data_IF_268954058250
#
_entry.id   IF_268954058250
#
_cell.length_a   1.000
_cell.length_b   1.000
_cell.length_c   1.000
_cell.angle_alpha   90.00
_cell.angle_beta   90.00
_cell.angle_gamma   90.00
#
_symmetry.space_group_name_H-M   'P 1'
#
loop_
_entity.id
_entity.type
_entity.pdbx_description
1 polymer ?
#
# COMPACT_ATOMS: atom_id res chain seq x y z
N UNK A 1 -3.98 -30.13 20.15
CA UNK A 1 -2.79 -29.17 20.11
C UNK A 1 -2.65 -28.05 19.55
N UNK A 2 -2.64 -26.71 19.92
CA UNK A 2 -2.79 -25.63 19.23
C UNK A 2 -1.20 -24.96 19.13
N UNK A 3 -0.51 -24.82 18.13
CA UNK A 3 0.16 -24.38 18.47
C UNK A 3 0.32 -22.40 17.47
N UNK A 4 0.49 -21.84 18.77
CA UNK A 4 1.08 -20.64 18.44
C UNK A 4 1.93 -20.49 17.53
N UNK A 5 1.93 -20.21 16.31
CA UNK A 5 3.42 -19.17 15.62
C UNK A 5 2.74 -17.11 16.30
N UNK A 6 4.47 -17.63 17.03
CA UNK A 6 5.04 -16.03 17.15
C UNK A 6 5.38 -15.22 16.11
N UNK A 7 4.84 -14.53 15.26
CA UNK A 7 5.61 -13.37 14.22
C UNK A 7 6.09 -12.69 15.15
N UNK A 8 7.64 -12.54 15.05
CA UNK A 8 8.26 -11.76 15.76
C UNK A 8 8.82 -10.11 14.93
N UNK A 9 7.33 -9.09 15.17
CA UNK A 9 7.79 -7.52 14.61
C UNK A 9 9.35 -7.20 14.66
N UNK A 10 10.13 -7.60 13.74
CA UNK A 10 11.38 -6.78 14.11
C UNK A 10 11.20 -5.39 13.56
N UNK A 11 11.10 -4.25 14.78
CA UNK A 11 11.10 -2.49 14.59
C UNK A 11 12.23 -1.92 14.27
N UNK A 12 12.32 -1.41 12.89
CA UNK A 12 13.30 -0.73 12.15
C UNK A 12 13.37 0.67 13.05
N UNK A 13 14.09 0.56 13.82
CA UNK A 13 14.11 2.31 14.60
C UNK A 13 15.53 3.13 13.60
N UNK A 14 14.52 4.16 13.03
CA UNK A 14 15.28 5.27 11.88
C UNK A 14 15.42 6.27 12.84
N UNK A 15 16.58 6.27 13.24
CA UNK A 15 17.37 7.71 13.32
C UNK A 15 16.62 9.40 12.41
N UNK A 16 15.96 9.62 13.26
CA UNK A 16 15.31 11.14 12.47
C UNK A 16 16.93 12.40 12.96
N UNK A 17 17.64 12.54 11.79
CA UNK A 17 18.72 13.78 12.36
C UNK A 17 17.58 15.08 11.96
N UNK A 18 17.78 15.67 12.70
CA UNK A 18 16.81 17.09 12.93
C UNK A 18 17.58 18.51 11.93
N UNK A 19 16.78 18.43 10.82
CA UNK A 19 17.13 19.56 9.79
C UNK A 19 16.52 20.82 10.33
N UNK A 20 16.94 21.44 10.90
CA UNK A 20 16.54 23.07 11.04
C UNK A 20 15.18 23.85 10.24
N UNK A 21 14.28 23.68 10.93
CA UNK A 21 12.92 24.35 10.13
C UNK A 21 12.92 25.50 10.45
N UNK A 22 13.11 26.79 9.17
CA UNK A 22 13.15 27.94 8.95
C UNK A 22 11.60 28.01 9.16
N UNK A 23 11.10 28.51 10.13
CA UNK A 23 9.54 28.91 10.37
C UNK A 23 9.23 30.13 9.21
N UNK A 24 8.26 29.61 7.83
CA UNK A 24 7.44 30.43 7.22
C UNK A 24 6.54 30.73 8.14
N UNK A 25 5.88 32.04 7.62
CA UNK A 25 4.75 32.47 9.07
C UNK A 25 3.56 31.69 8.44
N UNK A 26 2.71 30.97 9.25
CA UNK A 26 1.12 30.68 8.46
C UNK A 26 0.75 31.58 8.33
N UNK A 27 0.55 31.54 6.66
CA UNK A 27 -0.46 32.40 6.04
C UNK A 27 -2.09 31.64 6.04
N UNK A 28 -2.87 32.18 7.15
CA UNK A 28 -4.21 31.65 7.16
C UNK A 28 -4.76 32.22 5.99
N UNK A 29 -4.85 31.43 5.59
CA UNK A 29 -5.84 31.70 4.01
C UNK A 29 -7.36 32.00 4.64
N UNK A 30 -7.96 32.93 5.22
CA UNK A 30 -9.34 33.10 4.97
C UNK A 30 -10.25 32.38 3.86
N UNK A 31 -10.66 31.48 4.06
CA UNK A 31 -11.77 30.98 3.11
C UNK A 31 -12.96 31.74 2.62
N UNK A 32 -13.53 31.99 1.47
CA UNK A 32 -14.79 33.00 1.66
C UNK A 32 -15.85 31.70 2.66
N UNK A 33 -17.04 32.00 3.16
CA UNK A 33 -17.70 31.32 3.65
C UNK A 33 -18.90 30.85 2.25
N UNK A 34 -18.84 31.44 1.31
CA UNK A 34 -19.70 30.89 0.36
C UNK A 34 -19.60 30.31 -0.86
N UNK A 35 -18.89 29.61 -0.70
CA UNK A 35 -18.60 28.44 -2.28
C UNK A 35 -18.23 27.29 -1.67
N UNK A 36 -18.56 26.63 -2.38
CA UNK A 36 -18.95 25.07 -2.10
C UNK A 36 -17.21 24.15 -2.14
N UNK A 37 -16.92 23.59 -1.42
CA UNK A 37 -16.11 22.72 -1.28
C UNK A 37 -15.59 22.47 -2.83
N UNK A 38 -16.63 21.88 -3.99
CA UNK A 38 -16.47 21.62 -5.25
C UNK A 38 -15.98 22.66 -5.96
N UNK A 39 -15.88 24.12 -5.68
CA UNK A 39 -15.21 25.15 -6.42
C UNK A 39 -13.48 25.44 -6.31
N UNK A 40 -13.05 24.67 -5.11
CA UNK A 40 -11.68 24.46 -5.05
C UNK A 40 -10.77 23.65 -5.30
N UNK A 41 -11.52 22.32 -5.57
CA UNK A 41 -11.12 21.50 -5.90
C UNK A 41 -11.23 20.51 -7.54
N UNK A 42 -10.42 21.37 -8.74
CA UNK A 42 -10.43 20.21 -9.59
C UNK A 42 -10.54 18.80 -9.43
N UNK A 43 -11.84 18.36 -9.89
CA UNK A 43 -11.63 16.78 -9.59
C UNK A 43 -10.95 16.05 -10.78
N UNK A 44 -9.85 15.00 -10.89
CA UNK A 44 -9.27 14.68 -11.66
C UNK A 44 -9.68 12.67 -11.10
N UNK A 45 -9.95 11.98 -12.12
CA UNK A 45 -9.83 10.76 -11.96
C UNK A 45 -8.82 10.08 -11.81
N UNK A 46 -8.89 8.65 -10.92
CA UNK A 46 -7.68 8.37 -9.80
C UNK A 46 -8.16 6.69 -9.85
N UNK A 47 -7.80 5.88 -10.52
CA UNK A 47 -7.89 4.52 -10.07
C UNK A 47 -7.05 3.98 -8.95
N UNK A 48 -7.37 2.67 -8.46
CA UNK A 48 -6.63 1.92 -7.67
C UNK A 48 -7.40 0.35 -7.88
N UNK A 49 -6.52 -0.64 -8.09
CA UNK A 49 -6.95 -1.83 -8.66
C UNK A 49 -7.58 -1.91 -9.50
N UNK A 50 -9.16 -2.50 -9.71
CA UNK A 50 -9.87 -1.93 -10.21
C UNK A 50 -11.57 -1.50 -10.30
N UNK A 51 -10.97 -0.23 -9.66
CA UNK A 51 -11.58 0.94 -9.49
C UNK A 51 -11.29 2.17 -9.44
N UNK A 52 -12.26 3.05 -9.77
CA UNK A 52 -11.69 4.05 -10.44
C UNK A 52 -12.72 5.22 -9.24
N UNK A 53 -12.19 6.39 -9.14
CA UNK A 53 -13.57 7.17 -8.43
C UNK A 53 -12.16 8.99 -8.79
N UNK A 54 -13.27 10.04 -8.69
CA UNK A 54 -12.73 11.50 -9.20
C UNK A 54 -12.01 11.84 -7.23
N UNK A 55 -10.67 12.47 -7.77
CA UNK A 55 -10.22 13.01 -6.40
C UNK A 55 -10.04 14.27 -7.13
N UNK A 56 -9.52 15.43 -5.84
CA UNK A 56 -8.59 16.47 -6.34
C UNK A 56 -7.29 16.24 -6.59
N UNK A 57 -7.42 17.62 -7.97
CA UNK A 57 -5.73 17.13 -8.81
C UNK A 57 -4.61 17.66 -8.16
N UNK A 58 -4.58 18.29 -7.28
CA UNK A 58 -3.74 18.73 -6.69
C UNK A 58 -3.30 17.82 -5.24
N UNK A 59 -3.30 15.81 -5.61
CA UNK A 59 -2.85 14.84 -4.72
C UNK A 59 -1.34 14.31 -4.76
N UNK A 60 -1.11 14.53 -4.02
CA UNK A 60 0.00 13.36 -3.35
C UNK A 60 -0.13 11.62 -3.37
N UNK A 61 -0.14 10.66 -4.38
CA UNK A 61 -0.37 9.28 -4.14
C UNK A 61 0.45 9.44 -2.83
N UNK A 62 0.48 8.41 -2.18
CA UNK A 62 1.00 7.86 -1.02
C UNK A 62 1.43 6.73 -0.87
N UNK A 63 1.94 6.01 -0.36
CA UNK A 63 2.03 4.27 -0.02
C UNK A 63 0.73 3.59 -0.14
N UNK A 64 0.84 2.61 -0.78
CA UNK A 64 -0.25 1.36 -1.00
C UNK A 64 1.19 -0.05 -1.01
N UNK A 65 -0.03 -0.79 -0.35
CA UNK A 65 0.42 -1.90 -0.41
C UNK A 65 -0.83 -2.45 -0.89
N UNK A 66 0.13 -3.86 -2.25
CA UNK A 66 -1.04 -4.55 -3.47
C UNK A 66 -0.35 -5.88 -3.29
N UNK A 67 -1.10 -6.98 -3.31
CA UNK A 67 -1.13 -8.61 -3.55
C UNK A 67 -1.75 -8.68 -4.28
N UNK A 68 -1.10 -9.17 -5.62
CA UNK A 68 -1.38 -9.53 -6.78
C UNK A 68 -0.82 -10.92 -7.45
N UNK A 69 -2.22 -11.82 -7.50
CA UNK A 69 -1.67 -13.49 -7.94
C UNK A 69 -0.78 -14.02 -6.89
N UNK A 70 -1.34 -13.91 -5.85
CA UNK A 70 -0.38 -14.24 -4.05
C UNK A 70 0.53 -13.65 -4.23
N UNK A 71 0.73 -12.59 -5.01
CA UNK A 71 2.51 -11.90 -4.94
C UNK A 71 2.11 -10.44 -4.12
N UNK A 72 2.86 -10.14 -2.82
CA UNK A 72 2.56 -8.75 -2.00
C UNK A 72 4.03 -7.65 -2.83
N UNK A 73 3.21 -7.14 -3.33
CA UNK A 73 4.09 -5.51 -4.18
C UNK A 73 3.81 -4.71 -3.03
N UNK A 74 5.40 -4.15 -2.58
CA UNK A 74 5.14 -2.98 -1.93
C UNK A 74 5.59 -1.60 -2.95
N UNK A 75 5.00 -0.66 -2.89
CA UNK A 75 4.90 0.68 -3.82
C UNK A 75 5.89 1.80 -2.69
N UNK A 76 7.15 1.98 -3.20
CA UNK A 76 7.88 3.07 -2.47
C UNK A 76 8.05 4.37 -3.38
N UNK A 77 6.79 5.33 -3.26
CA UNK A 77 7.38 6.68 -4.42
C UNK A 77 8.74 7.26 -3.73
N UNK A 78 9.02 7.97 -4.92
CA UNK A 78 10.59 8.61 -5.15
C UNK A 78 11.88 8.20 -4.67
N UNK A 79 11.90 6.38 -4.48
CA UNK A 79 12.33 5.75 -3.39
C UNK A 79 13.45 5.08 -4.90
N UNK A 80 13.59 5.01 -6.03
CA UNK A 80 13.61 4.16 -7.07
C UNK A 80 15.57 4.58 -6.81
N UNK A 81 16.12 5.21 -7.29
CA UNK A 81 17.15 5.47 -6.44
C UNK A 81 17.99 4.81 -5.20
N UNK A 82 17.48 5.27 -4.10
CA UNK A 82 17.65 4.77 -3.09
C UNK A 82 17.68 3.22 -2.97
N UNK A 83 16.83 2.59 -3.90
CA UNK A 83 16.40 0.99 -3.41
C UNK A 83 17.63 0.63 -4.42
N UNK A 84 18.28 1.22 -6.00
CA UNK A 84 19.26 1.00 -6.50
C UNK A 84 20.45 0.65 -5.41
N UNK A 85 20.90 1.78 -4.47
CA UNK A 85 21.80 1.96 -3.70
C UNK A 85 21.84 0.93 -3.01
N UNK A 86 20.55 0.79 -2.11
CA UNK A 86 20.49 -0.08 -1.30
C UNK A 86 20.96 -1.48 -2.17
N UNK A 87 20.26 -2.11 -3.46
CA UNK A 87 20.99 -3.31 -3.78
C UNK A 87 22.25 -3.21 -3.81
N UNK A 88 22.91 -2.12 -4.39
CA UNK A 88 24.80 -2.01 -4.91
C UNK A 88 25.19 -2.31 -3.26
N UNK A 89 24.61 -2.09 -2.06
CA UNK A 89 24.71 -1.65 -0.26
C UNK A 89 25.08 -3.46 -0.11
N UNK A 90 23.55 -4.26 0.00
CA UNK A 90 23.30 -5.35 -0.20
C UNK A 90 24.99 -6.23 -0.97
N UNK A 91 25.05 -6.14 -2.61
CA UNK A 91 26.11 -6.51 -2.92
C UNK A 91 27.25 -6.58 -2.21
N UNK A 92 27.73 -5.63 -1.51
CA UNK A 92 29.15 -5.40 -1.04
C UNK A 92 29.25 -5.75 0.40
N UNK A 93 28.27 -5.59 1.38
CA UNK A 93 28.36 -6.15 2.20
C UNK A 93 27.99 -7.64 2.88
N UNK A 94 28.62 -8.26 1.77
CA UNK A 94 28.61 -9.91 2.37
C UNK A 94 29.24 -10.28 3.19
N UNK A 95 29.60 -9.31 4.65
CA UNK A 95 30.44 -9.97 5.37
C UNK A 95 29.49 -9.31 7.09
N UNK A 96 28.68 -9.05 6.86
CA UNK A 96 27.59 -8.56 8.30
C UNK A 96 27.01 -9.99 8.38
N UNK A 97 27.13 -11.00 8.12
CA UNK A 97 26.12 -12.18 8.87
C UNK A 97 24.77 -11.97 8.60
N UNK A 98 23.90 -10.97 8.27
CA UNK A 98 22.64 -10.85 7.90
C UNK A 98 22.07 -11.14 6.78
N UNK A 99 22.64 -11.22 5.67
CA UNK A 99 21.88 -12.19 4.56
C UNK A 99 23.06 -12.26 3.73
N UNK A 100 23.43 -13.68 3.11
CA UNK A 100 23.98 -13.83 1.99
C UNK A 100 23.89 -13.71 0.65
N UNK A 101 24.34 -12.58 -0.38
CA UNK A 101 24.10 -12.11 -1.22
C UNK A 101 24.49 -13.54 -2.52
N UNK A 102 23.02 -13.97 -2.93
CA UNK A 102 23.78 -14.68 -4.09
C UNK A 102 23.51 -13.83 -5.65
N UNK A 103 23.34 -13.32 -6.01
CA UNK A 103 22.94 -12.79 -7.32
C UNK A 103 22.28 -11.35 -7.21
N UNK A 104 22.52 -10.90 -8.54
CA UNK A 104 22.12 -9.80 -8.73
C UNK A 104 21.79 -9.81 -10.65
N UNK A 105 20.32 -10.22 -10.63
CA UNK A 105 19.86 -10.20 -12.39
C UNK A 105 19.06 -9.28 -12.96
N UNK A 106 19.10 -8.02 -13.82
CA UNK A 106 19.12 -7.32 -14.05
C UNK A 106 18.02 -7.96 -15.70
N UNK A 107 17.13 -7.87 -15.27
CA UNK A 107 15.82 -8.07 -16.55
C UNK A 107 15.46 -6.99 -17.54
N UNK A 108 15.77 -6.00 -16.95
CA UNK A 108 15.63 -4.61 -17.90
C UNK A 108 16.21 -3.40 -17.43
N UNK A 109 17.35 -3.14 -18.53
CA UNK A 109 17.98 -1.70 -18.00
C UNK A 109 18.07 -0.82 -17.32
N UNK A 110 18.03 -0.84 -16.12
CA UNK A 110 18.05 0.94 -15.55
C UNK A 110 16.50 0.77 -14.97
N UNK A 111 15.79 -0.21 -15.25
CA UNK A 111 14.08 -0.32 -14.48
C UNK A 111 13.83 -1.49 -13.94
N UNK A 112 14.46 -2.43 -14.63
CA UNK A 112 13.77 -3.76 -13.23
C UNK A 112 15.34 -5.03 -12.84
N UNK A 113 15.28 -5.36 -11.75
CA UNK A 113 16.59 -6.25 -11.13
C UNK A 113 15.66 -6.92 -10.62
N UNK A 114 16.18 -8.03 -10.14
CA UNK A 114 16.21 -9.41 -9.31
C UNK A 114 17.16 -9.32 -8.33
N UNK A 115 17.10 -9.37 -7.16
CA UNK A 115 18.19 -9.53 -6.36
C UNK A 115 18.03 -10.57 -5.23
N UNK A 116 18.67 -12.18 -5.30
CA UNK A 116 18.70 -13.27 -4.66
C UNK A 116 19.94 -12.72 -3.39
N UNK A 117 18.67 -13.18 -2.21
CA UNK A 117 19.84 -13.27 -0.90
C UNK A 117 19.10 -14.69 -0.32
N UNK A 118 19.66 -15.16 1.00
CA UNK A 118 19.41 -16.29 1.55
C UNK A 118 20.13 -15.68 3.15
N UNK A 119 19.53 -16.52 4.16
CA UNK A 119 20.04 -16.35 5.46
C UNK A 119 21.51 -17.00 6.05
N UNK A 120 22.55 -16.03 6.28
CA UNK A 120 23.61 -16.87 7.10
C UNK A 120 23.46 -18.09 7.64
N UNK A 121 24.18 -19.17 7.21
CA UNK A 121 24.01 -20.36 8.63
C UNK A 121 23.23 -21.58 8.23
N UNK A 122 22.07 -20.78 6.90
CA UNK A 122 20.59 -21.84 7.10
C UNK A 122 21.62 -23.70 6.99
N UNK A 123 22.41 -23.71 5.91
CA UNK A 123 23.27 -24.98 5.99
C UNK A 123 24.02 -25.93 6.91
N UNK A 124 24.21 -24.86 8.11
CA UNK A 124 25.16 -25.06 9.56
C UNK A 124 24.25 -25.94 10.48
N UNK A 125 22.83 -25.10 10.37
CA UNK A 125 21.74 -25.46 11.38
C UNK A 125 21.04 -27.12 11.18
N UNK A 126 21.38 -27.93 12.01
CA UNK A 126 20.86 -28.97 11.12
C UNK A 126 19.29 -29.10 11.95
N UNK A 127 18.32 -28.25 12.68
CA UNK A 127 17.41 -28.07 12.96
C UNK A 127 16.53 -27.94 12.08
N UNK A 128 17.06 -26.48 10.70
CA UNK A 128 16.47 -25.67 10.05
C UNK A 128 16.30 -26.73 8.61
N UNK A 129 17.65 -27.82 8.44
CA UNK A 129 17.95 -28.04 7.50
C UNK A 129 17.06 -29.33 7.80
N UNK A 130 16.96 -29.90 8.57
CA UNK A 130 15.60 -31.39 8.88
C UNK A 130 14.58 -31.21 8.72
N UNK A 131 14.14 -29.33 8.54
CA UNK A 131 12.26 -29.85 8.76
C UNK A 131 11.98 -28.71 7.47
N UNK A 132 12.70 -27.70 7.14
CA UNK A 132 12.40 -26.66 6.17
C UNK A 132 13.03 -26.36 5.30
N UNK A 133 14.41 -26.54 4.93
CA UNK A 133 15.03 -26.32 4.06
C UNK A 133 15.62 -24.95 4.43
N UNK A 134 16.45 -24.30 3.01
CA UNK A 134 17.34 -22.87 3.46
C UNK A 134 16.43 -22.42 2.69
N UNK A 135 15.85 -21.45 3.07
CA UNK A 135 15.18 -20.17 2.50
C UNK A 135 15.83 -18.92 1.60
N UNK A 136 15.64 -19.09 0.42
CA UNK A 136 16.20 -17.91 -0.27
C UNK A 136 14.78 -16.54 -0.56
N UNK A 137 15.45 -15.48 -0.80
CA UNK A 137 14.59 -14.03 -0.90
C UNK A 137 14.64 -14.14 -2.26
N UNK A 138 14.11 -13.78 -3.68
CA UNK A 138 14.55 -13.26 -4.85
C UNK A 138 13.16 -11.96 -4.63
N UNK A 139 13.84 -10.68 -4.47
CA UNK A 139 13.08 -9.30 -4.63
C UNK A 139 13.41 -9.16 -6.12
N UNK A 140 12.27 -8.63 -6.83
CA UNK A 140 11.84 -8.50 -7.71
C UNK A 140 11.96 -6.77 -7.44
N UNK A 141 13.04 -5.78 -8.00
CA UNK A 141 12.52 -4.18 -8.14
C UNK A 141 12.38 -3.97 -9.49
N UNK A 142 11.46 -3.11 -9.50
CA UNK A 142 11.29 -2.13 -10.64
C UNK A 142 10.68 -1.11 -10.72
N UNK A 143 11.03 -0.09 -11.87
CA UNK A 143 10.36 1.29 -11.70
C UNK A 143 9.59 1.53 -12.53
N UNK A 144 8.46 2.82 -11.40
CA UNK A 144 7.33 3.04 -12.64
C UNK A 144 7.69 4.54 -12.54
N UNK A 145 6.72 5.14 -13.09
CA UNK A 145 7.40 6.66 -13.39
C UNK A 145 8.67 7.49 -13.55
N UNK A 146 8.72 8.38 -12.58
CA UNK A 146 9.94 9.06 -12.62
C UNK A 146 10.97 8.61 -11.58
N UNK A 147 10.40 8.01 -10.65
CA UNK A 147 11.61 7.34 -9.58
C UNK A 147 11.12 6.34 -8.42
N UNK A 148 9.74 6.33 -8.47
CA UNK A 148 8.85 5.13 -7.81
C UNK A 148 9.25 3.77 -7.78
N UNK A 149 9.59 3.44 -6.95
CA UNK A 149 10.44 1.84 -6.78
C UNK A 149 8.95 0.98 -6.26
N UNK A 150 8.67 -0.23 -7.05
CA UNK A 150 7.78 -1.46 -6.75
C UNK A 150 8.61 -2.34 -6.39
N UNK A 151 8.56 -3.18 -5.43
CA UNK A 151 9.15 -4.69 -4.82
C UNK A 151 8.44 -5.74 -5.01
N UNK A 152 8.44 -6.16 -5.68
CA UNK A 152 8.14 -8.06 -5.61
C UNK A 152 8.84 -9.16 -4.39
N UNK A 153 8.45 -9.15 -3.45
CA UNK A 153 8.91 -10.04 -2.92
C UNK A 153 8.68 -11.90 -3.16
N UNK A 154 9.81 -12.18 -3.51
CA UNK A 154 9.52 -13.98 -3.95
C UNK A 154 10.41 -14.92 -2.97
N UNK A 155 9.77 -16.01 -2.69
CA UNK A 155 10.57 -16.45 -1.93
C UNK A 155 10.62 -18.29 -2.04
N UNK A 156 11.67 -18.76 -1.99
CA UNK A 156 12.26 -20.25 -2.53
C UNK A 156 12.73 -21.14 -1.42
N UNK A 157 12.49 -22.10 -1.42
CA UNK A 157 13.43 -23.21 -0.66
C UNK A 157 14.09 -24.19 -1.22
N UNK A 158 15.25 -24.31 -0.91
CA UNK A 158 16.19 -25.70 -1.35
C UNK A 158 16.28 -26.34 -0.17
N UNK A 159 15.67 -27.79 -0.63
CA UNK A 159 15.55 -29.02 0.55
C UNK A 159 17.33 -29.66 0.83
N UNK A 160 17.18 -29.81 1.87
CA UNK A 160 18.56 -30.54 1.97
C UNK A 160 18.45 -31.99 1.47
N UNK A 161 19.83 -32.60 0.97
CA UNK A 161 19.54 -34.04 0.86
C UNK A 161 20.69 -34.67 1.85
N UNK A 162 19.55 -36.11 2.53
CA UNK A 162 20.56 -36.75 3.68
C UNK A 162 20.70 -35.27 5.17
N UNK A 163 19.97 -34.57 4.77
CA UNK A 163 20.62 -33.61 5.78
C UNK A 163 21.41 -32.51 5.81
N UNK A 164 22.15 -32.35 4.57
CA UNK A 164 23.67 -32.05 3.98
C UNK A 164 22.84 -30.91 2.98
N UNK A 165 23.92 -30.07 2.96
CA UNK A 165 23.75 -29.35 1.31
C UNK A 165 23.65 -29.95 0.19
N UNK A 166 22.95 -30.24 -0.78
CA UNK A 166 23.15 -30.78 -2.19
C UNK A 166 24.36 -30.70 -2.57
N UNK A 167 24.57 -31.66 -3.32
CA UNK A 167 26.19 -31.63 -3.94
C UNK A 167 25.23 -30.92 -5.44
N UNK A 168 24.30 -30.55 -5.66
CA UNK A 168 24.25 -29.68 -7.43
C UNK A 168 23.81 -27.75 -6.89
N UNK A 169 24.26 -27.73 -5.74
CA UNK A 169 23.10 -26.61 -4.61
C UNK A 169 22.90 -25.77 -6.11
N UNK A 170 24.65 -25.19 -6.72
CA UNK A 170 24.57 -23.97 -7.70
C UNK A 170 23.74 -24.54 -9.04
N UNK A 171 23.28 -25.14 -9.50
CA UNK A 171 21.94 -25.89 -10.32
C UNK A 171 20.91 -25.38 -9.75
N UNK A 172 20.81 -26.21 -8.85
CA UNK A 172 19.31 -26.35 -7.71
C UNK A 172 18.58 -24.41 -7.74
N UNK A 173 19.90 -23.77 -7.24
CA UNK A 173 19.97 -22.57 -7.07
C UNK A 173 19.48 -21.52 -8.61
N UNK A 174 20.17 -21.81 -9.59
CA UNK A 174 20.00 -21.34 -10.92
C UNK A 174 18.86 -21.77 -11.56
N UNK A 175 17.92 -23.04 -11.19
CA UNK A 175 16.74 -23.56 -11.74
C UNK A 175 15.99 -23.02 -11.06
N UNK A 176 15.43 -22.95 -9.57
CA UNK A 176 14.78 -21.80 -9.03
C UNK A 176 14.78 -20.33 -9.06
N UNK A 177 15.70 -19.77 -9.50
CA UNK A 177 15.73 -18.64 -10.00
C UNK A 177 15.24 -18.05 -11.50
N UNK A 178 15.85 -19.10 -12.22
CA UNK A 178 15.11 -18.72 -13.86
C UNK A 178 13.41 -19.00 -13.22
N UNK A 179 13.09 -19.99 -12.66
CA UNK A 179 11.37 -20.50 -12.66
C UNK A 179 11.10 -19.19 -12.20
N UNK A 180 11.32 -18.51 -10.80
CA UNK A 180 11.11 -17.15 -10.35
C UNK A 180 10.60 -15.79 -11.14
N UNK A 181 12.34 -15.99 -11.75
CA UNK A 181 11.95 -14.62 -12.78
C UNK A 181 11.02 -14.93 -14.13
N UNK A 182 11.05 -16.18 -14.52
CA UNK A 182 9.82 -16.92 -15.05
C UNK A 182 8.25 -16.31 -15.03
N UNK A 183 7.92 -16.18 -13.83
CA UNK A 183 6.95 -16.17 -12.99
C UNK A 183 6.93 -14.45 -12.91
N UNK A 184 7.84 -13.51 -12.63
CA UNK A 184 8.02 -12.24 -12.52
C UNK A 184 7.94 -11.55 -14.01
N UNK A 185 8.14 -12.31 -14.96
CA UNK A 185 8.53 -11.99 -16.12
C UNK A 185 6.44 -11.91 -16.64
N UNK A 186 6.01 -13.10 -16.65
CA UNK A 186 4.58 -13.43 -17.69
C UNK A 186 3.56 -12.51 -16.40
N UNK A 187 3.91 -12.02 -14.84
CA UNK A 187 2.66 -11.78 -14.16
C UNK A 187 2.92 -10.28 -14.18
N UNK A 188 4.26 -9.54 -13.81
CA UNK A 188 4.58 -8.26 -13.85
C UNK A 188 4.75 -7.52 -15.16
N UNK A 189 5.90 -7.87 -15.82
CA UNK A 189 6.95 -7.07 -16.24
C UNK A 189 6.73 -7.01 -17.64
N UNK A 190 5.72 -8.41 -18.48
CA UNK A 190 5.28 -8.36 -19.86
C UNK A 190 4.00 -7.53 -20.10
N UNK A 191 3.88 -7.43 -18.93
CA UNK A 191 2.14 -6.15 -18.65
C UNK A 191 2.13 -5.29 -18.07
N UNK A 192 3.28 -4.69 -17.77
CA UNK A 192 3.20 -3.87 -17.19
C UNK A 192 3.51 -2.40 -17.93
N UNK A 193 2.32 -1.62 -17.36
CA UNK A 193 2.67 -0.45 -18.16
C UNK A 193 2.47 1.04 -17.47
N UNK A 194 3.25 2.08 -17.70
CA UNK A 194 3.60 3.08 -16.44
C UNK A 194 2.47 3.93 -17.27
N UNK A 195 1.75 4.56 -16.44
CA UNK A 195 0.79 6.07 -17.19
C UNK A 195 0.77 6.79 -16.00
N UNK A 196 0.03 8.21 -16.44
CA UNK A 196 -0.01 8.96 -15.19
C UNK A 196 -1.22 8.92 -14.00
N UNK A 197 -1.32 9.36 -13.23
CA UNK A 197 -1.87 9.03 -12.37
C UNK A 197 -3.41 9.51 -12.36
N UNK A 198 -3.87 10.18 -13.39
CA UNK A 198 -5.31 10.59 -13.85
C UNK A 198 -5.71 10.05 -15.03
N UNK A 199 -4.49 9.01 -15.39
CA UNK A 199 -4.93 8.36 -16.67
C UNK A 199 -5.56 6.74 -15.99
N UNK A 200 -7.22 6.78 -16.65
CA UNK A 200 -7.63 5.41 -17.05
C UNK A 200 -7.44 4.96 -17.92
N UNK A 201 -6.62 3.19 -17.92
CA UNK A 201 -6.67 2.43 -18.53
C UNK A 201 -8.42 1.83 -18.99
N UNK A 202 -8.17 1.55 -20.23
CA UNK A 202 -9.34 1.31 -21.19
C UNK A 202 -9.64 -0.67 -21.11
N UNK A 203 -8.37 -1.18 -20.79
CA UNK A 203 -8.24 -2.43 -20.78
C UNK A 203 -8.41 -3.21 -19.31
N UNK A 204 -9.04 -4.25 -19.15
CA UNK A 204 -9.15 -5.21 -18.16
C UNK A 204 -7.38 -5.28 -17.68
N UNK A 205 -7.73 -5.22 -16.04
CA UNK A 205 -6.39 -5.13 -15.49
C UNK A 205 -6.66 -4.43 -14.03
N UNK A 206 -5.30 -4.08 -13.43
CA UNK A 206 -5.35 -3.69 -12.39
C UNK A 206 -4.37 -1.83 -12.26
N UNK A 207 -5.30 -1.13 -11.36
CA UNK A 207 -3.85 0.51 -11.34
C UNK A 207 -3.47 0.05 -10.09
N UNK A 208 -2.26 0.44 -10.24
CA UNK A 208 -0.97 0.65 -9.60
C UNK A 208 -0.90 2.30 -9.61
N UNK A 209 -0.52 2.73 -8.31
CA UNK A 209 0.15 4.58 -8.18
C UNK A 209 1.20 4.38 -9.75
N UNK A 210 0.79 5.50 -10.76
CA UNK A 210 1.52 5.35 -11.99
C UNK A 210 2.01 4.34 -12.90
N UNK A 211 1.45 3.69 -12.45
CA UNK A 211 1.45 2.05 -13.27
C UNK A 211 -0.02 1.20 -13.42
N UNK A 212 0.03 0.42 -14.29
CA UNK A 212 -1.08 -0.67 -14.64
C UNK A 212 -0.65 -1.88 -15.41
N UNK A 213 -1.03 -2.91 -14.38
CA UNK A 213 -0.83 -3.90 -14.62
C UNK A 213 -1.81 -4.91 -15.97
N UNK A 214 -2.21 -5.15 -16.84
CA UNK A 214 -2.94 -5.66 -18.10
C UNK A 214 -3.28 -7.12 -17.39
N UNK A 215 -4.31 -7.77 -17.08
CA UNK A 215 -4.58 -9.20 -16.79
C UNK A 215 -6.05 -9.57 -17.56
N UNK A 216 -6.35 -10.78 -17.15
CA UNK A 216 -8.10 -11.33 -17.70
C UNK A 216 -9.21 -10.42 -16.86
N UNK A 217 -8.66 -9.68 -16.18
CA UNK A 217 -10.04 -9.08 -15.04
C UNK A 217 -10.66 -9.67 -13.93
N UNK A 218 -9.94 -11.33 -14.23
CA UNK A 218 -9.86 -12.31 -12.58
C UNK A 218 -8.80 -12.28 -12.06
N UNK A 219 -8.03 -12.61 -12.43
CA UNK A 219 -6.73 -12.08 -11.55
C UNK A 219 -7.26 -12.04 -9.97
N UNK A 220 -7.07 -12.70 -9.03
CA UNK A 220 -6.96 -12.25 -7.56
C UNK A 220 -6.17 -10.86 -7.12
N UNK A 221 -6.74 -9.95 -6.37
CA UNK A 221 -6.01 -8.82 -6.87
C UNK A 221 -6.59 -8.04 -4.89
N UNK A 222 -5.90 -7.78 -4.08
CA UNK A 222 -6.53 -6.74 -2.91
C UNK A 222 -5.38 -5.60 -2.83
N UNK A 223 -5.84 -4.73 -1.85
CA UNK A 223 -4.38 -3.62 -2.22
C UNK A 223 -5.23 -1.99 -1.86
N UNK A 224 -4.79 -1.41 -1.27
CA UNK A 224 -5.31 0.22 -0.82
C UNK A 224 -4.04 1.37 -1.60
N UNK A 225 -4.60 2.27 -1.86
CA UNK A 225 -4.15 3.27 -2.15
C UNK A 225 -4.64 4.43 -1.17
N UNK A 226 -3.22 5.46 -0.77
CA UNK A 226 -3.44 6.52 0.02
C UNK A 226 -3.56 7.54 -0.47
N UNK A 227 -3.95 8.69 -0.26
CA UNK A 227 -3.57 9.96 -1.05
C UNK A 227 -3.81 11.42 -0.17
N UNK A 228 -2.70 12.46 -0.10
CA UNK A 228 -2.86 12.84 0.60
C UNK A 228 -3.07 14.59 -0.59
N UNK A 229 -3.84 15.23 0.17
CA UNK A 229 -4.28 16.52 -0.68
C UNK A 229 -3.09 17.47 -0.45
N UNK A 230 -2.59 18.25 -1.33
CA UNK A 230 -0.95 18.98 -1.19
C UNK A 230 -1.40 19.94 -0.40
N UNK A 231 -2.74 20.82 -0.49
CA UNK A 231 -2.90 22.34 -0.06
C UNK A 231 -3.95 21.86 1.15
N UNK A 232 -4.18 20.80 1.71
CA UNK A 232 -4.51 20.17 3.18
C UNK A 232 -3.69 19.02 3.50
N UNK A 233 -2.42 19.45 3.73
CA UNK A 233 -1.73 18.53 4.43
C UNK A 233 -2.91 16.91 5.66
N UNK A 234 -3.32 17.69 6.29
CA UNK A 234 -4.60 17.15 6.77
C UNK A 234 -5.65 16.44 6.54
N UNK A 235 -5.87 16.53 5.07
CA UNK A 235 -6.74 15.76 4.28
C UNK A 235 -6.21 14.35 3.77
N UNK A 236 -6.79 13.40 4.20
CA UNK A 236 -6.49 11.88 3.84
C UNK A 236 -7.17 11.15 2.90
N UNK A 237 -6.87 10.35 1.88
CA UNK A 237 -8.19 9.04 1.08
C UNK A 237 -7.27 8.19 0.94
N UNK A 238 -8.22 7.28 0.83
CA UNK A 238 -8.18 5.80 1.24
C UNK A 238 -8.53 4.79 0.42
N UNK A 239 -8.37 4.27 -0.67
CA UNK A 239 -9.28 3.47 -1.47
C UNK A 239 -8.53 2.16 -1.85
N UNK A 240 -9.03 1.03 -0.89
CA UNK A 240 -9.50 -0.30 -0.37
C UNK A 240 -10.23 -1.32 -1.27
N UNK A 241 -9.29 -1.86 -2.02
CA UNK A 241 -9.77 -2.72 -3.11
C UNK A 241 -9.81 -4.91 -3.04
N UNK A 242 -10.56 -5.03 -3.60
CA UNK A 242 -10.33 -6.76 -3.66
C UNK A 242 -10.71 -7.66 -2.13
N UNK A 243 -11.86 -6.73 -1.51
CA UNK A 243 -11.72 -7.17 0.14
C UNK A 243 -10.73 -7.04 0.96
N UNK A 244 -10.96 -7.30 2.39
CA UNK A 244 -10.10 -6.86 3.81
C UNK A 244 -9.30 -8.04 3.84
N UNK A 245 -8.05 -8.22 4.45
CA UNK A 245 -7.14 -9.12 5.19
C UNK A 245 -7.95 -9.53 6.55
N UNK A 246 -8.12 -8.24 6.93
CA UNK A 246 -8.81 -7.86 8.23
C UNK A 246 -10.47 -7.83 8.12
N UNK A 247 -11.11 -8.70 7.32
CA UNK A 247 -12.58 -8.78 7.17
C UNK A 247 -13.03 -9.11 8.23
N UNK A 248 -13.18 -7.89 9.41
CA UNK A 248 -13.59 -7.52 10.62
C UNK A 248 -15.70 -8.89 10.36
N UNK A 249 -16.05 -10.09 11.15
CA UNK A 249 -17.02 -10.32 10.81
C UNK A 249 -18.05 -9.29 11.44
N UNK A 250 -18.21 -8.51 11.77
CA UNK A 250 -19.43 -7.08 11.56
C UNK A 250 -19.52 -6.04 10.94
N UNK A 251 -20.31 -6.10 10.23
CA UNK A 251 -20.80 -5.03 8.91
C UNK A 251 -20.22 -3.87 9.42
N UNK A 252 -19.64 -2.78 8.62
CA UNK A 252 -19.77 -1.63 8.76
C UNK A 252 -20.57 -0.85 10.44
N UNK A 253 -21.76 -1.03 9.84
CA UNK A 253 -22.59 0.13 10.68
C UNK A 253 -22.87 -0.45 12.17
N UNK A 254 -21.99 -2.18 12.46
CA UNK A 254 -22.37 -2.41 14.05
C UNK A 254 -20.47 -2.39 14.22
N UNK A 255 -19.93 -1.69 13.72
CA UNK A 255 -18.37 -2.03 13.89
C UNK A 255 -18.26 -0.28 14.79
N UNK A 256 -17.25 -0.44 15.60
CA UNK A 256 -17.01 0.62 16.08
C UNK A 256 -15.54 1.03 15.51
N UNK A 257 -15.63 1.94 14.40
CA UNK A 257 -14.36 2.25 13.45
C UNK A 257 -13.33 3.18 14.11
N UNK A 258 -13.66 3.51 15.15
CA UNK A 258 -12.76 4.49 16.06
C UNK A 258 -11.61 3.49 16.42
N UNK A 259 -12.26 1.98 16.77
CA UNK A 259 -11.59 1.32 17.63
C UNK A 259 -10.30 0.18 16.70
N UNK A 260 -10.92 0.03 15.59
CA UNK A 260 -10.31 -0.88 15.17
C UNK A 260 -9.20 -0.80 14.37
N UNK A 261 -8.17 -1.45 14.35
CA UNK A 261 -6.91 -2.20 13.62
C UNK A 261 -5.90 -1.50 13.22
N UNK A 262 -5.74 -0.15 12.93
CA UNK A 262 -4.79 0.61 13.03
C UNK A 262 -3.65 1.26 14.18
N UNK A 263 -2.91 1.79 14.01
CA UNK A 263 -1.76 2.34 14.97
C UNK A 263 -2.62 3.37 14.75
N UNK A 264 -3.48 4.18 14.08
CA UNK A 264 -4.39 5.27 14.19
C UNK A 264 -5.59 5.17 15.02
N UNK A 265 -6.19 4.08 15.11
CA UNK A 265 -7.68 3.73 16.18
C UNK A 265 -7.05 3.78 17.50
N UNK A 266 -5.89 3.03 17.81
CA UNK A 266 -5.56 2.63 19.36
C UNK A 266 -5.16 3.89 20.09
N UNK A 267 -4.41 5.02 19.13
CA UNK A 267 -4.42 6.57 19.25
C UNK A 267 -5.74 7.24 19.71
N UNK A 268 -6.20 6.98 18.74
CA UNK A 268 -8.12 7.70 18.70
C UNK A 268 -9.23 7.16 19.62
N UNK A 269 -8.90 5.86 20.24
CA UNK A 269 -9.92 5.08 21.36
C UNK A 269 -10.44 5.50 22.62
N UNK A 270 -9.31 6.69 23.02
CA UNK A 270 -9.11 8.01 24.28
C UNK A 270 -10.35 8.71 23.88
N UNK A 271 -10.61 9.34 22.67
CA UNK A 271 -11.44 10.43 22.62
C UNK A 271 -12.91 9.69 22.22
N UNK A 272 -13.93 10.79 23.02
CA UNK A 272 -15.28 10.65 22.54
C UNK A 272 -15.58 10.89 21.38
N UNK A 273 -16.25 10.16 20.23
CA UNK A 273 -16.80 10.30 19.00
C UNK A 273 -17.82 10.63 19.19
N UNK A 274 -18.49 11.33 18.03
CA UNK A 274 -20.40 11.42 17.55
C UNK A 274 -20.78 10.74 16.18
N UNK A 275 -21.55 10.24 16.22
CA UNK A 275 -21.92 9.97 14.91
C UNK A 275 -22.78 10.97 14.24
N UNK A 276 -22.23 11.71 12.87
CA UNK A 276 -22.63 12.53 11.83
C UNK A 276 -23.41 11.83 11.32
N UNK A 277 -23.77 10.88 11.05
CA UNK A 277 -23.92 10.37 9.60
C UNK A 277 -23.91 8.52 9.77
N UNK A 278 -25.18 7.93 9.61
CA UNK A 278 -24.63 6.09 9.02
C UNK A 278 -25.99 5.94 8.61
N UNK A 279 -25.67 4.89 7.61
CA UNK A 279 -26.85 4.02 7.08
C UNK A 279 -26.76 3.22 6.02
N UNK A 280 -27.11 2.61 5.38
CA UNK A 280 -27.25 1.78 3.71
C UNK A 280 -26.75 3.50 2.74
N UNK A 281 -26.19 3.12 1.87
CA UNK A 281 -25.82 3.78 0.18
C UNK A 281 -25.36 3.12 -0.59
N UNK A 282 -26.19 3.60 -2.06
CA UNK A 282 -26.14 2.24 -2.84
C UNK A 282 -25.19 3.55 -3.83
N UNK A 283 -24.02 2.80 -4.55
CA UNK A 283 -23.32 3.99 -5.21
C UNK A 283 -22.41 3.45 -6.21
N UNK A 284 -23.21 3.44 -7.58
CA UNK A 284 -23.03 3.43 -9.31
C UNK A 284 -23.71 1.96 -9.11
N UNK A 285 -24.74 1.23 -8.52
CA UNK A 285 -25.43 0.10 -8.54
C UNK A 285 -24.36 -0.83 -7.06
N UNK A 286 -23.36 -0.35 -6.55
CA UNK A 286 -23.23 -0.88 -5.08
C UNK A 286 -23.74 -0.90 -3.97
N UNK A 287 -24.65 -2.17 -3.82
CA UNK A 287 -24.89 -1.87 -2.57
C UNK A 287 -23.56 -1.93 -1.08
N UNK A 288 -24.15 -0.90 -0.40
CA UNK A 288 -22.99 -0.25 0.79
C UNK A 288 -23.29 -0.03 2.01
N UNK A 289 -22.53 0.26 2.67
CA UNK A 289 -22.97 0.89 3.70
C UNK A 289 -22.35 2.31 4.08
N UNK A 290 -22.38 3.38 4.95
CA UNK A 290 -21.54 4.66 5.37
C UNK A 290 -21.74 4.53 6.97
N UNK A 291 -20.69 5.62 7.41
CA UNK A 291 -20.66 5.55 8.76
C UNK A 291 -19.65 6.79 8.84
N UNK A 292 -19.96 7.68 9.41
CA UNK A 292 -19.23 8.96 9.25
C UNK A 292 -19.60 10.05 10.51
N UNK A 293 -18.41 10.15 11.41
CA UNK A 293 -18.04 10.27 12.87
C UNK A 293 -16.97 11.44 12.90
N UNK A 294 -17.24 12.26 13.66
CA UNK A 294 -16.53 13.35 14.14
C UNK A 294 -15.95 13.35 15.61
N UNK A 295 -14.50 13.88 15.75
CA UNK A 295 -14.05 13.88 17.17
C UNK A 295 -13.89 15.52 17.63
N UNK A 296 -13.49 15.48 18.96
CA UNK A 296 -13.34 16.50 19.75
C UNK A 296 -12.10 17.28 18.50
N UNK A 297 -11.74 18.17 18.24
CA UNK A 297 -11.47 19.33 17.79
C UNK A 297 -11.37 19.16 16.30
N UNK A 298 -12.83 19.23 15.82
CA UNK A 298 -13.10 19.30 14.60
C UNK A 298 -12.14 18.19 13.49
N UNK A 299 -12.26 17.41 13.81
CA UNK A 299 -11.66 15.99 13.22
C UNK A 299 -12.95 14.83 12.71
N UNK A 300 -12.82 14.82 11.28
CA UNK A 300 -13.12 13.68 11.12
C UNK A 300 -13.29 12.00 10.21
N UNK A 301 -13.39 11.32 10.35
CA UNK A 301 -13.41 9.96 9.48
C UNK A 301 -14.67 9.37 9.03
N UNK A 302 -15.01 9.49 8.02
CA UNK A 302 -16.18 9.02 6.89
C UNK A 302 -15.07 8.04 6.34
N UNK A 303 -15.97 6.90 6.29
CA UNK A 303 -16.14 5.34 5.46
C UNK A 303 -16.96 5.56 4.48
N UNK A 304 -16.89 4.33 3.75
CA UNK A 304 -18.08 3.61 2.91
C UNK A 304 -17.56 2.37 2.53
N UNK A 305 -18.22 1.20 2.51
CA UNK A 305 -17.96 -0.40 2.54
C UNK A 305 -19.16 -1.05 1.61
N UNK A 306 -18.58 -1.23 0.50
CA UNK A 306 -19.75 -2.30 -0.04
C UNK A 306 -19.66 -3.49 0.93
N UNK A 307 -21.09 -4.10 0.54
CA UNK A 307 -21.90 -4.93 1.54
C UNK A 307 -20.54 -6.14 1.22
N UNK A 308 -20.46 -6.56 0.78
CA UNK A 308 -19.58 -7.79 0.45
C UNK A 308 -17.80 -7.19 0.87
N UNK A 309 -17.46 -6.19 1.38
CA UNK A 309 -16.40 -5.60 1.84
C UNK A 309 -15.34 -5.97 0.56
N UNK A 310 -15.56 -6.08 -0.88
CA UNK A 310 -14.90 -5.75 -1.73
C UNK A 310 -13.76 -4.72 -2.38
N UNK A 311 -14.73 -3.56 -1.96
CA UNK A 311 -13.87 -1.83 -1.38
C UNK A 311 -14.47 -1.06 -0.50
N UNK A 312 -13.78 -1.08 0.41
CA UNK A 312 -13.69 0.37 1.40
C UNK A 312 -12.96 1.54 0.56
N UNK A 313 -14.22 2.72 0.89
CA UNK A 313 -13.68 4.23 0.50
C UNK A 313 -13.74 4.96 1.73
N UNK A 314 -12.37 5.35 2.09
CA UNK A 314 -12.19 6.46 3.67
C UNK A 314 -11.71 7.58 3.23
N UNK A 315 -12.12 8.39 3.95
CA UNK A 315 -11.75 9.72 4.12
C UNK A 315 -11.30 10.75 5.28
N UNK A 316 -10.23 11.29 5.80
CA UNK A 316 -10.15 11.61 6.81
C UNK A 316 -9.43 12.69 6.99
N UNK A 317 -10.37 14.03 7.78
CA UNK A 317 -9.90 15.38 7.77
C UNK A 317 -9.32 15.19 9.25
N UNK A 318 -8.08 16.15 9.01
CA UNK A 318 -7.68 16.44 10.09
C UNK A 318 -6.57 15.32 10.63
N UNK A 319 -5.40 14.94 11.10
CA UNK A 319 -4.29 14.22 10.96
C UNK A 319 -3.93 13.76 12.85
N UNK A 320 -4.28 13.08 13.62
CA UNK A 320 -3.75 12.79 14.82
C UNK A 320 -2.41 13.16 15.05
N UNK A 321 -1.40 13.76 14.57
CA UNK A 321 -0.70 14.51 15.07
C UNK A 321 -0.30 15.32 15.87
N UNK A 322 0.92 15.21 16.42
CA UNK A 322 1.20 16.16 17.60
C UNK A 322 0.35 17.70 17.44
N UNK A 323 0.37 18.34 16.40
CA UNK A 323 0.07 19.32 16.17
C UNK A 323 -1.67 19.28 16.57
N UNK A 324 -2.37 19.80 17.25
CA UNK A 324 -3.52 19.63 17.80
C UNK A 324 -4.63 20.45 16.85
N UNK A 325 -4.07 21.05 15.86
CA UNK A 325 -4.42 21.62 14.79
C UNK A 325 -5.84 20.30 14.02
N UNK A 326 -7.15 21.06 14.05
CA UNK A 326 -8.49 20.00 13.71
C UNK A 326 -8.62 19.93 12.47
N UNK A 327 -9.44 19.50 11.32
CA UNK A 327 -9.65 19.62 10.11
C UNK A 327 -9.54 20.97 9.55
N UNK A 328 -8.70 21.33 8.55
CA UNK A 328 -8.55 22.86 8.00
C UNK A 328 -10.31 23.25 7.27
N UNK A 329 -11.13 21.99 6.89
CA UNK A 329 -12.22 22.29 6.70
C UNK A 329 -13.79 21.81 7.84
N UNK A 330 -14.83 23.12 7.51
CA UNK A 330 -15.86 22.56 8.35
C UNK A 330 -16.73 21.36 8.51
N UNK A 331 -17.42 21.11 9.23
CA UNK A 331 -18.13 19.56 9.07
C UNK A 331 -18.34 20.04 8.08
N UNK A 332 -19.37 21.11 7.64
CA UNK A 332 -20.30 21.08 6.26
C UNK A 332 -19.23 21.20 5.19
N UNK A 333 -18.61 21.69 5.22
CA UNK A 333 -17.41 21.51 3.98
C UNK A 333 -16.77 20.21 3.74
N UNK A 334 -16.51 18.88 4.96
CA UNK A 334 -15.73 17.76 4.79
C UNK A 334 -17.25 16.72 4.09
N UNK A 335 -18.62 17.30 5.06
CA UNK A 335 -19.83 16.25 4.54
C UNK A 335 -19.76 16.42 2.57
N UNK A 336 -19.48 18.05 2.24
CA UNK A 336 -20.18 18.38 0.57
C UNK A 336 -18.69 17.76 -0.15
N UNK A 337 -17.52 17.81 0.60
CA UNK A 337 -16.72 17.22 -0.06
C UNK A 337 -16.83 15.44 -0.41
N UNK A 338 -17.31 15.08 1.13
CA UNK A 338 -17.29 13.60 0.78
C UNK A 338 -18.65 13.04 0.13
N UNK A 339 -19.58 13.80 -0.23
CA UNK A 339 -20.82 13.76 -1.08
C UNK A 339 -20.70 14.05 -2.45
N UNK A 340 -19.56 15.01 -2.66
CA UNK A 340 -18.98 14.94 -4.02
C UNK A 340 -18.32 14.15 -4.51
N UNK A 341 -17.20 13.39 -3.50
CA UNK A 341 -16.51 12.68 -4.06
C UNK A 341 -16.82 10.97 -4.16
N UNK A 342 -17.40 10.77 -3.51
CA UNK A 342 -18.28 9.59 -3.39
C UNK A 342 -19.11 8.72 -4.21
N UNK A 343 -19.63 9.50 -4.93
CA UNK A 343 -20.89 8.93 -5.75
C UNK A 343 -20.07 8.70 -7.29
N UNK A 344 -18.82 9.41 -7.37
CA UNK A 344 -18.03 9.10 -8.64
C UNK A 344 -17.06 7.97 -8.21
N UNK A 345 -17.32 7.15 -7.58
CA UNK A 345 -16.75 5.84 -7.46
C UNK A 345 -17.58 4.69 -8.08
N UNK A 346 -16.84 4.08 -8.80
CA UNK A 346 -16.86 3.24 -9.99
C UNK A 346 -15.97 2.06 -9.82
N UNK A 347 -16.54 0.75 -10.21
CA UNK A 347 -15.97 -0.10 -11.30
C UNK A 347 -15.34 -0.02 -12.64
N UNK A 348 -14.18 -0.26 -12.65
CA UNK A 348 -13.33 -0.33 -13.78
C UNK A 348 -14.09 -1.68 -14.81
N UNK A 349 -13.87 -1.27 -15.81
CA UNK A 349 -13.88 -2.42 -17.07
C UNK A 349 -13.26 -3.78 -16.69
#
# INVERSE_FOLDING_TARGET
MKTLLNFCLIGILSACAAVPTSRSPAVSRHIPSNNTVSAYWTAQPFCSGRYQISLPANRIAGTGWIRYNDWQVIVQPDYWVDRVRTISKIQRERKDGSKLFIENRTLIPGKAIVTVTRSPGDWEDPLILRVNGVLYHADLSFKLGKNDAYIVSGLFRIMPVNGKEPPNLKQLEKDKIDEIIGHYRNHFLNNLQSRADHEIPQKPGICLTEGFIGDSGNEPFFGSAGIKIKDYTDVYAELTTGGSLDQEDKPLLKRDIATNGSMLSKMMSWAKYSTIRKGSRTINGMSGSEKLVKWQGNRYLFVWEKDDGSVNFTMMFGTSGSNKAGSPLSEREALAAWDAILPTLKKRI
#
